data_IF_757755316380
#
_entry.id   IF_757755316380
#
_cell.length_a   1.000
_cell.length_b   1.000
_cell.length_c   1.000
_cell.angle_alpha   90.00
_cell.angle_beta   90.00
_cell.angle_gamma   90.00
#
_symmetry.space_group_name_H-M   'P 1'
#
loop_
_entity.id
_entity.type
_entity.pdbx_description
1 polymer ?
#
# COMPACT_ATOMS: atom_id res chain seq x y z
N UNK A 1 10.22 -17.04 -7.23
CA UNK A 1 11.56 -17.28 -7.93
C UNK A 1 11.98 -15.27 -7.27
N UNK A 2 10.87 -14.32 -7.56
CA UNK A 2 11.43 -13.30 -6.96
C UNK A 2 11.70 -12.80 -5.30
N UNK A 3 11.58 -13.56 -4.61
CA UNK A 3 11.42 -13.36 -2.55
C UNK A 3 12.35 -14.30 -2.45
N UNK A 4 13.20 -15.22 -2.83
CA UNK A 4 14.67 -15.81 -2.24
C UNK A 4 15.92 -14.82 -2.28
N UNK A 5 15.35 -13.34 -3.47
CA UNK A 5 17.28 -12.89 -3.36
C UNK A 5 17.40 -11.86 -1.97
N UNK A 6 15.63 -10.92 -1.55
CA UNK A 6 15.56 -10.43 -0.14
C UNK A 6 15.91 -11.16 0.82
N UNK A 7 16.14 -12.25 1.01
CA UNK A 7 16.45 -12.96 2.18
C UNK A 7 17.85 -12.71 2.28
N UNK A 8 19.14 -12.58 1.45
CA UNK A 8 20.20 -13.12 1.50
C UNK A 8 21.13 -11.75 2.00
N UNK A 9 20.38 -10.74 1.65
CA UNK A 9 20.94 -9.18 2.14
C UNK A 9 20.44 -8.98 3.60
N UNK A 10 21.26 -9.20 4.54
CA UNK A 10 21.55 -9.52 6.07
C UNK A 10 21.30 -7.84 6.64
N UNK A 11 20.23 -7.26 6.27
CA UNK A 11 20.04 -5.82 6.55
C UNK A 11 18.41 -6.39 6.94
N UNK A 12 18.24 -6.85 8.38
CA UNK A 12 17.08 -5.83 9.04
C UNK A 12 17.41 -6.94 10.48
N UNK A 13 17.61 -6.70 11.48
CA UNK A 13 17.81 -7.53 12.93
C UNK A 13 15.97 -7.98 12.69
N UNK A 14 15.51 -8.36 12.62
CA UNK A 14 14.27 -9.67 12.67
C UNK A 14 13.64 -9.22 14.83
N UNK A 15 13.06 -7.68 14.56
CA UNK A 15 12.47 -7.59 15.57
C UNK A 15 11.54 -8.62 16.14
N UNK A 16 11.28 -9.13 17.43
CA UNK A 16 9.72 -10.35 17.10
C UNK A 16 8.62 -9.68 16.96
N UNK A 17 8.58 -8.10 16.76
CA UNK A 17 7.02 -7.37 17.35
C UNK A 17 6.40 -7.11 15.86
N UNK A 18 7.07 -7.79 14.54
CA UNK A 18 6.93 -7.36 13.39
C UNK A 18 6.04 -8.55 12.81
N UNK A 19 5.13 -8.52 12.77
CA UNK A 19 3.86 -9.90 12.49
C UNK A 19 3.85 -9.49 10.81
N UNK A 20 4.18 -10.13 10.05
CA UNK A 20 3.98 -10.44 8.39
C UNK A 20 2.81 -9.45 8.03
N UNK A 21 1.82 -9.55 8.87
CA UNK A 21 0.28 -8.79 8.88
C UNK A 21 0.72 -7.36 8.38
N UNK A 22 1.43 -7.16 9.89
CA UNK A 22 2.10 -5.24 9.27
C UNK A 22 2.42 -4.99 8.37
N UNK A 23 3.59 -5.91 7.86
CA UNK A 23 4.69 -5.56 6.36
C UNK A 23 3.41 -5.48 5.50
N UNK A 24 2.87 -6.33 5.47
CA UNK A 24 1.42 -6.76 4.27
C UNK A 24 1.01 -5.61 4.54
N UNK A 25 0.48 -5.12 5.48
CA UNK A 25 -0.35 -3.81 5.53
C UNK A 25 0.28 -2.35 5.08
N UNK A 26 1.18 -2.35 5.59
CA UNK A 26 2.00 -1.08 5.33
C UNK A 26 2.42 -1.47 3.59
N UNK A 27 2.85 -2.18 2.89
CA UNK A 27 3.10 -2.65 1.42
C UNK A 27 1.84 -2.01 0.72
N UNK A 28 0.51 -2.45 1.39
CA UNK A 28 -0.38 -2.26 0.95
C UNK A 28 -0.97 -0.99 0.56
N UNK A 29 -0.81 0.20 1.63
CA UNK A 29 -0.95 0.99 2.09
C UNK A 29 0.12 2.56 1.35
N UNK A 30 1.56 1.45 1.39
CA UNK A 30 2.49 2.63 0.93
C UNK A 30 2.62 2.06 -0.85
N UNK A 31 1.87 1.26 -1.28
CA UNK A 31 1.90 0.92 -2.63
C UNK A 31 0.39 1.86 -3.59
N UNK A 32 -0.36 2.41 -2.89
CA UNK A 32 -1.30 2.67 -3.48
C UNK A 32 -0.86 3.68 -4.57
N UNK A 33 -0.03 4.63 -4.34
CA UNK A 33 0.86 5.05 -6.21
C UNK A 33 -0.17 6.52 -7.05
N UNK A 34 -0.54 7.20 -5.86
CA UNK A 34 -2.13 8.04 -6.31
C UNK A 34 -0.97 9.07 -6.96
N UNK A 35 -0.19 9.04 -6.67
CA UNK A 35 0.94 10.69 -6.82
C UNK A 35 1.11 10.21 -8.65
N UNK A 36 2.23 8.83 -8.14
CA UNK A 36 2.71 8.09 -9.61
C UNK A 36 1.73 7.36 -10.66
N UNK A 37 0.82 7.15 -10.04
CA UNK A 37 -0.21 7.27 -11.16
C UNK A 37 -0.85 8.68 -11.98
N UNK A 38 -0.94 9.56 -11.27
CA UNK A 38 -1.58 10.58 -11.74
C UNK A 38 -0.60 11.55 -12.49
N UNK A 39 0.77 10.96 -12.53
CA UNK A 39 1.31 11.33 -13.28
C UNK A 39 1.75 10.41 -14.53
N UNK A 40 1.45 9.25 -14.47
CA UNK A 40 1.74 8.69 -15.39
C UNK A 40 0.61 8.78 -16.60
N UNK A 41 -0.93 9.02 -16.06
CA UNK A 41 -2.14 9.69 -16.51
C UNK A 41 -1.96 10.93 -17.59
N UNK A 42 -0.31 11.85 -16.79
CA UNK A 42 -0.37 13.04 -17.60
C UNK A 42 0.04 13.08 -18.10
N UNK A 43 1.13 11.58 -18.74
CA UNK A 43 1.63 11.24 -19.60
C UNK A 43 1.44 10.85 -21.01
N UNK A 44 0.26 10.13 -20.57
CA UNK A 44 -0.38 9.26 -21.36
C UNK A 44 -1.95 9.56 -22.30
N UNK A 45 -1.98 10.62 -21.62
CA UNK A 45 -3.48 11.58 -21.99
C UNK A 45 -3.10 13.23 -22.17
N UNK A 46 -3.35 13.22 -23.55
CA UNK A 46 -3.44 14.64 -24.01
C UNK A 46 -4.36 15.41 -23.17
N UNK A 47 -4.38 16.94 -22.87
CA UNK A 47 -5.45 17.07 -21.88
C UNK A 47 -6.81 17.35 -22.86
N UNK A 48 -7.86 17.42 -22.11
CA UNK A 48 -8.72 16.89 -22.62
C UNK A 48 -10.23 15.83 -21.65
N UNK A 49 -11.44 15.32 -22.07
CA UNK A 49 -12.13 14.60 -21.22
C UNK A 49 -11.66 13.14 -20.98
N UNK A 50 -10.74 12.25 -21.63
CA UNK A 50 -10.41 11.70 -21.32
C UNK A 50 -9.03 11.53 -19.86
N UNK A 51 -8.38 12.67 -19.83
CA UNK A 51 -7.63 13.07 -18.96
C UNK A 51 -7.92 12.57 -17.76
N UNK A 52 -9.23 13.57 -17.54
CA UNK A 52 -10.23 14.34 -16.41
C UNK A 52 -11.07 12.48 -15.93
N UNK A 53 -11.19 11.60 -16.52
CA UNK A 53 -11.80 10.57 -16.88
C UNK A 53 -10.83 9.54 -15.97
N UNK A 54 -9.81 9.55 -16.60
CA UNK A 54 -8.61 9.00 -16.00
C UNK A 54 -8.41 9.61 -14.60
N UNK A 55 -8.33 10.68 -14.68
CA UNK A 55 -7.70 11.21 -12.66
C UNK A 55 -9.03 10.65 -11.91
N UNK A 56 -10.01 10.39 -12.40
CA UNK A 56 -11.33 10.31 -11.31
C UNK A 56 -11.25 8.62 -11.49
N UNK A 57 -10.71 7.73 -12.05
CA UNK A 57 -10.76 6.31 -11.97
C UNK A 57 -9.43 5.97 -10.89
N UNK A 58 -8.31 6.97 -11.39
CA UNK A 58 -7.16 6.64 -10.20
C UNK A 58 -7.34 7.19 -9.10
N UNK A 59 -8.32 8.59 -8.74
CA UNK A 59 -8.82 8.83 -7.47
C UNK A 59 -10.02 7.70 -6.40
N UNK A 60 -11.17 6.93 -7.46
CA UNK A 60 -11.61 5.94 -6.73
C UNK A 60 -11.00 4.85 -6.94
N UNK A 61 -9.81 4.48 -7.71
CA UNK A 61 -9.39 3.32 -7.50
C UNK A 61 -8.67 2.90 -5.80
N UNK A 62 -7.81 4.40 -5.93
CA UNK A 62 -6.77 4.65 -4.60
C UNK A 62 -7.61 4.66 -3.60
N UNK A 63 -8.74 5.15 -3.59
CA UNK A 63 -10.06 5.65 -2.24
C UNK A 63 -10.55 4.01 -2.42
N UNK A 64 -10.82 3.02 -3.19
CA UNK A 64 -11.20 2.37 -3.06
C UNK A 64 -9.76 0.93 -1.71
N UNK A 65 -8.72 1.07 -2.42
CA UNK A 65 -7.58 0.31 -2.17
C UNK A 65 -7.48 0.77 -0.56
N UNK A 66 -7.31 1.98 -0.30
CA UNK A 66 -7.22 2.51 1.18
C UNK A 66 -8.58 1.73 1.86
N UNK A 67 -9.84 1.95 1.57
CA UNK A 67 -10.56 1.11 2.34
C UNK A 67 -10.38 -0.12 2.70
N UNK A 68 -9.93 -1.00 1.32
CA UNK A 68 -9.94 -2.68 1.79
C UNK A 68 -9.01 -2.57 2.52
N UNK A 69 -7.54 -2.07 2.66
CA UNK A 69 -6.53 -2.00 3.17
C UNK A 69 -6.69 -1.77 4.20
N UNK A 70 -7.43 -0.43 4.97
CA UNK A 70 -7.87 -0.14 6.41
C UNK A 70 -8.84 -1.60 7.10
N UNK A 71 -9.54 -1.82 6.10
CA UNK A 71 -10.54 -2.94 6.37
C UNK A 71 -9.91 -4.26 7.17
N UNK A 72 -8.99 -4.55 6.25
CA UNK A 72 -7.95 -5.40 6.16
C UNK A 72 -7.36 -5.29 7.51
N UNK A 73 -6.58 -4.45 7.53
CA UNK A 73 -5.56 -3.82 8.66
C UNK A 73 -6.75 -3.75 10.44
N UNK A 74 -7.80 -3.49 10.29
CA UNK A 74 -8.84 -3.26 11.37
C UNK A 74 -9.37 -4.54 11.40
N UNK A 75 -9.49 -5.42 10.85
CA UNK A 75 -10.13 -7.39 10.93
C UNK A 75 -8.77 -7.65 11.72
N UNK A 76 -7.83 -7.64 10.96
CA UNK A 76 -6.19 -8.38 11.56
C UNK A 76 -5.76 -7.55 12.87
N UNK A 77 -6.73 -6.47 13.15
CA UNK A 77 -5.88 -5.77 14.54
C UNK A 77 -6.30 -6.11 15.55
N UNK A 78 -6.87 -7.57 15.84
CA UNK A 78 -6.87 -8.58 16.79
C UNK A 78 -6.11 -8.75 17.65
N UNK A 79 -5.26 -7.59 18.66
CA UNK A 79 -4.56 -7.71 19.85
C UNK A 79 -4.15 -5.78 19.69
N UNK A 80 -4.97 -5.16 21.19
CA UNK A 80 -3.69 -4.12 21.25
C UNK A 80 -2.73 -5.43 22.04
N UNK A 81 -1.52 -5.00 22.22
CA UNK A 81 -0.42 -5.08 23.15
C UNK A 81 -0.87 -4.59 24.30
N UNK A 82 -1.20 -5.14 25.36
CA UNK A 82 -1.78 -4.13 25.94
C UNK A 82 -0.15 -3.36 26.89
N UNK A 83 -0.54 -2.65 27.75
CA UNK A 83 0.22 -1.45 28.12
C UNK A 83 0.70 -2.97 29.34
N UNK A 84 2.53 -2.68 29.02
CA UNK A 84 3.76 -2.91 30.22
C UNK A 84 4.12 -1.63 29.58
N UNK A 85 4.53 -0.73 31.29
CA UNK A 85 4.95 -0.55 32.43
C UNK A 85 6.47 0.07 32.44
#
# INVERSE_FOLDING_TARGET
>A
AASLGASRLGIVARSPDTTVPKILLVGLVGGIGFTMSLFIAHLAFKPGPVLDTAKLAILVGSAVAIIVGLAFGLITRRRPAALDG
#
